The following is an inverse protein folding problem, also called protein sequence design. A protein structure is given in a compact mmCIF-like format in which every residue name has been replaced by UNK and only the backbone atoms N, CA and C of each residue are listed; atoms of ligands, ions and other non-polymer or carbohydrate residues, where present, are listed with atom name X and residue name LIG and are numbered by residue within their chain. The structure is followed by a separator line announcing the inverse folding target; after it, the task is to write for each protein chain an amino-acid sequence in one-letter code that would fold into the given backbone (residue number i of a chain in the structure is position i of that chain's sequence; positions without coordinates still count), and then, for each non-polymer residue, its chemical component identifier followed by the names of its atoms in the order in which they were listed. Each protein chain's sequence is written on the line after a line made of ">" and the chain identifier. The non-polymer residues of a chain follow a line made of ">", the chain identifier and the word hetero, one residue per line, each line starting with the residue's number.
data_IF_008684171043
#
_entry.id   IF_008684171043
#
_cell.length_a   1.000
_cell.length_b   1.000
_cell.length_c   1.000
_cell.angle_alpha   90.00
_cell.angle_beta   90.00
_cell.angle_gamma   90.00
#
_symmetry.space_group_name_H-M   'P 1'
#
loop_
_entity.id
_entity.type
_entity.pdbx_description
1 polymer ?
#
# COMPACT_ATOMS: atom_id res chain seq x y z
N UNK A 1 -43.61 43.56 -21.71
CA UNK A 1 -43.19 41.76 -21.57
C UNK A 1 -41.45 42.24 -21.42
N UNK A 2 -41.01 42.10 -20.22
CA UNK A 2 -39.58 42.26 -19.37
C UNK A 2 -39.07 40.66 -19.35
N UNK A 3 -37.84 40.15 -20.33
CA UNK A 3 -37.16 38.76 -19.98
C UNK A 3 -36.54 38.89 -18.76
N UNK A 4 -36.73 38.50 -17.80
CA UNK A 4 -35.63 37.86 -17.06
C UNK A 4 -34.31 37.29 -17.36
N UNK A 5 -33.05 37.68 -16.80
CA UNK A 5 -31.85 37.20 -17.19
C UNK A 5 -31.47 37.27 -15.92
N UNK A 6 -31.54 35.92 -15.20
CA UNK A 6 -30.62 35.64 -13.85
C UNK A 6 -30.90 34.87 -13.28
N UNK A 7 -30.50 33.65 -13.50
CA UNK A 7 -30.13 32.48 -12.91
C UNK A 7 -28.73 31.28 -13.27
N UNK A 8 -28.17 31.95 -14.56
CA UNK A 8 -27.00 30.82 -15.31
C UNK A 8 -25.85 31.46 -14.51
N UNK A 9 -25.89 32.69 -13.58
CA UNK A 9 -24.57 32.99 -12.93
C UNK A 9 -24.16 32.40 -11.34
N UNK A 10 -25.40 32.18 -10.93
CA UNK A 10 -25.38 31.77 -9.66
C UNK A 10 -24.96 30.16 -9.48
N UNK A 11 -25.54 28.98 -10.36
CA UNK A 11 -25.03 27.97 -10.25
C UNK A 11 -23.63 27.13 -11.26
N UNK A 12 -23.23 28.25 -12.07
CA UNK A 12 -21.43 28.77 -12.96
C UNK A 12 -20.93 28.82 -11.90
N UNK A 13 -21.10 29.52 -10.84
CA UNK A 13 -19.64 30.13 -9.55
C UNK A 13 -19.99 28.63 -8.62
N UNK A 14 -21.38 28.47 -8.22
CA UNK A 14 -21.04 27.61 -7.14
C UNK A 14 -20.60 25.62 -7.47
N UNK A 15 -20.81 25.65 -8.93
CA UNK A 15 -20.22 24.70 -9.20
C UNK A 15 -18.23 24.67 -9.61
N UNK A 16 -18.44 25.94 -10.18
CA UNK A 16 -16.42 26.28 -9.99
C UNK A 16 -16.29 26.23 -8.39
N UNK A 17 -16.89 26.93 -7.42
CA UNK A 17 -16.10 26.55 -5.89
C UNK A 17 -16.51 24.97 -5.03
N UNK A 18 -17.09 23.80 -5.79
CA UNK A 18 -17.81 23.15 -5.45
C UNK A 18 -16.39 21.89 -6.45
N UNK A 19 -16.31 22.02 -7.50
CA UNK A 19 -15.42 21.33 -8.13
C UNK A 19 -14.25 21.79 -7.17
N UNK A 20 -13.72 22.86 -7.65
CA UNK A 20 -12.40 23.07 -6.24
C UNK A 20 -11.98 22.84 -4.96
N UNK A 21 -13.16 22.65 -4.59
CA UNK A 21 -12.91 21.91 -3.00
C UNK A 21 -12.79 20.07 -3.46
N UNK A 22 -13.21 19.43 -4.32
CA UNK A 22 -13.42 18.25 -4.83
C UNK A 22 -11.85 18.00 -5.13
N UNK A 23 -11.36 18.98 -5.76
CA UNK A 23 -10.06 19.14 -6.51
C UNK A 23 -9.06 19.01 -5.57
N UNK A 24 -9.02 20.09 -4.28
CA UNK A 24 -8.32 20.19 -3.61
C UNK A 24 -8.16 18.36 -2.62
N UNK A 25 -9.56 18.31 -2.27
CA UNK A 25 -9.75 16.95 -1.83
C UNK A 25 -8.71 15.94 -2.55
N UNK A 26 -8.99 15.74 -3.81
CA UNK A 26 -8.74 15.12 -4.67
C UNK A 26 -7.03 15.01 -5.31
N UNK A 27 -6.76 15.87 -4.97
CA UNK A 27 -5.00 16.24 -4.43
C UNK A 27 -4.46 15.82 -3.00
N UNK A 28 -5.10 16.31 -2.12
CA UNK A 28 -4.37 15.43 -0.84
C UNK A 28 -4.86 13.84 -0.37
N UNK A 29 -5.36 13.20 -1.23
CA UNK A 29 -5.81 12.15 -1.45
C UNK A 29 -4.85 11.57 -1.82
N UNK A 30 -4.51 12.06 -3.56
CA UNK A 30 -3.34 11.36 -4.08
C UNK A 30 -2.02 11.45 -3.67
N UNK A 31 -1.51 12.54 -2.94
CA UNK A 31 -0.52 12.70 -1.67
C UNK A 31 -0.10 11.69 -1.21
N UNK A 32 -1.20 11.16 -0.27
CA UNK A 32 -1.66 10.24 0.57
C UNK A 32 -1.27 9.03 0.39
N UNK A 33 -1.95 8.96 -0.72
CA UNK A 33 -1.60 7.42 -1.77
C UNK A 33 -0.05 7.35 -2.36
N UNK A 34 0.22 8.69 -2.84
CA UNK A 34 2.39 8.35 -3.13
C UNK A 34 2.73 8.19 -1.91
N UNK A 35 2.28 8.85 -1.15
CA UNK A 35 3.45 8.92 0.56
C UNK A 35 3.44 7.34 1.25
N UNK A 36 2.03 6.92 0.96
CA UNK A 36 2.09 5.32 1.37
C UNK A 36 2.87 4.35 0.75
N UNK A 37 3.42 4.84 -0.37
CA UNK A 37 3.89 3.83 -1.55
C UNK A 37 5.18 3.18 -0.64
N UNK A 38 5.73 4.89 -0.83
CA UNK A 38 7.70 4.49 0.20
C UNK A 38 7.65 4.02 1.52
N UNK A 39 6.06 4.08 2.34
CA UNK A 39 6.17 3.67 3.84
C UNK A 39 6.21 1.82 3.74
N UNK A 40 5.35 1.72 2.42
CA UNK A 40 5.15 0.26 2.57
C UNK A 40 6.75 -0.35 1.87
N UNK A 41 7.24 0.02 1.06
CA UNK A 41 8.61 -0.29 0.93
C UNK A 41 9.50 -0.19 2.25
N UNK A 42 9.64 1.05 2.97
CA UNK A 42 10.22 0.63 4.01
C UNK A 42 10.36 -0.17 5.12
N UNK A 43 8.68 -0.31 5.58
CA UNK A 43 8.70 -1.43 6.46
C UNK A 43 8.97 -2.81 5.94
N UNK A 44 8.86 -3.13 4.35
CA UNK A 44 9.27 -4.17 3.82
C UNK A 44 10.68 -4.52 4.33
N UNK A 45 11.52 -3.57 4.05
CA UNK A 45 13.26 -3.40 4.16
C UNK A 45 13.27 -3.60 5.52
N UNK A 46 12.86 -3.05 6.38
CA UNK A 46 13.72 -3.24 7.68
C UNK A 46 12.99 -4.75 7.81
N UNK A 47 11.79 -5.14 7.66
CA UNK A 47 11.24 -6.66 7.97
C UNK A 47 12.72 -7.31 7.38
N UNK A 48 12.86 -8.00 5.98
CA UNK A 48 13.83 -8.20 5.55
C UNK A 48 15.41 -8.28 6.35
N UNK A 49 15.30 -7.20 6.93
CA UNK A 49 16.88 -6.99 7.67
C UNK A 49 16.52 -7.40 9.07
N UNK A 50 15.03 -7.19 10.00
CA UNK A 50 15.15 -7.84 10.73
C UNK A 50 15.43 -9.58 10.76
N UNK A 51 14.58 -10.10 9.78
CA UNK A 51 14.77 -11.78 9.36
C UNK A 51 16.02 -11.99 9.39
N UNK A 52 17.03 -11.01 8.93
CA UNK A 52 18.52 -11.77 8.11
C UNK A 52 19.35 -11.61 9.59
N UNK A 53 19.48 -10.57 10.52
CA UNK A 53 19.39 -10.24 12.08
C UNK A 53 19.01 -12.02 12.58
N UNK A 54 18.08 -12.18 12.22
CA UNK A 54 17.44 -13.19 13.21
C UNK A 54 17.89 -14.82 13.07
N UNK A 55 18.25 -14.83 11.42
CA UNK A 55 18.65 -15.77 10.86
C UNK A 55 20.27 -15.96 11.63
N UNK A 56 21.24 -14.28 11.24
CA UNK A 56 22.36 -15.00 11.63
C UNK A 56 22.34 -15.05 13.26
N UNK A 57 21.15 -14.25 14.21
CA UNK A 57 21.32 -15.19 15.64
C UNK A 57 21.18 -16.11 15.93
N UNK A 58 20.51 -16.94 15.23
CA UNK A 58 20.03 -18.68 15.33
C UNK A 58 21.64 -19.36 14.64
N UNK A 59 22.30 -19.03 13.65
CA UNK A 59 23.57 -19.53 13.22
C UNK A 59 24.57 -19.07 14.52
N UNK A 60 24.60 -17.99 15.09
CA UNK A 60 25.32 -18.19 15.93
C UNK A 60 25.54 -18.77 17.46
N UNK A 61 23.91 -18.90 18.00
CA UNK A 61 23.32 -19.73 19.05
C UNK A 61 23.42 -21.17 19.07
N UNK A 62 23.36 -21.39 17.69
CA UNK A 62 23.80 -23.26 17.61
C UNK A 62 25.26 -23.40 17.83
N UNK A 63 26.17 -22.43 17.33
CA UNK A 63 27.25 -22.27 17.69
C UNK A 63 28.19 -22.56 18.70
N UNK A 64 27.13 -21.89 19.48
CA UNK A 64 27.72 -21.26 20.90
C UNK A 64 27.16 -22.44 22.09
N UNK A 65 26.45 -23.83 21.03
CA UNK A 65 25.59 -24.99 21.92
C UNK A 65 25.15 -24.78 23.28
N UNK A 66 24.12 -23.74 22.90
CA UNK A 66 23.39 -23.20 23.48
C UNK A 66 21.61 -23.84 23.53
N UNK A 67 21.25 -24.92 24.11
CA UNK A 67 20.13 -25.86 23.27
C UNK A 67 18.58 -25.04 23.64
N UNK A 68 18.50 -23.87 24.20
CA UNK A 68 17.29 -23.40 24.61
C UNK A 68 17.48 -21.87 23.85
N UNK A 69 18.24 -21.39 23.56
CA UNK A 69 18.32 -19.97 22.91
C UNK A 69 17.78 -19.77 20.83
N UNK A 70 17.87 -21.35 20.36
CA UNK A 70 17.54 -20.92 19.06
C UNK A 70 15.48 -20.94 19.27
N UNK A 71 15.53 -21.81 20.44
CA UNK A 71 13.84 -21.53 20.56
C UNK A 71 13.41 -20.02 20.36
N UNK A 72 14.04 -19.54 21.11
CA UNK A 72 13.60 -18.24 21.70
C UNK A 72 13.70 -17.28 20.70
N UNK A 73 14.88 -17.11 19.53
CA UNK A 73 14.84 -16.66 18.31
C UNK A 73 13.59 -16.91 17.48
N UNK A 74 13.42 -18.00 17.84
CA UNK A 74 12.17 -18.77 16.33
C UNK A 74 10.67 -17.76 16.94
N UNK A 75 10.80 -17.81 18.13
CA UNK A 75 9.54 -17.01 18.98
C UNK A 75 9.13 -15.55 18.46
N UNK A 76 10.46 -15.02 18.58
CA UNK A 76 10.83 -13.62 18.15
C UNK A 76 10.25 -13.54 16.76
N UNK A 77 10.88 -14.52 15.88
CA UNK A 77 10.50 -14.10 14.45
C UNK A 77 9.67 -14.49 14.16
N UNK A 78 8.52 -15.24 14.79
CA UNK A 78 7.17 -15.73 14.92
C UNK A 78 6.37 -14.27 14.87
N UNK A 79 6.34 -14.04 16.13
CA UNK A 79 5.87 -12.77 16.45
C UNK A 79 5.84 -11.24 15.89
N UNK A 80 7.26 -10.76 15.81
CA UNK A 80 7.75 -10.33 14.50
C UNK A 80 7.29 -9.78 13.30
N UNK A 81 6.91 -11.17 12.57
CA UNK A 81 6.89 -11.04 11.16
C UNK A 81 5.53 -10.93 11.11
N UNK A 82 4.41 -11.89 12.62
CA UNK A 82 3.35 -11.54 12.37
C UNK A 82 2.64 -10.54 12.67
N UNK A 83 3.13 -9.56 13.95
CA UNK A 83 2.87 -8.10 13.76
C UNK A 83 3.42 -6.85 12.34
N UNK A 84 4.58 -7.65 11.72
CA UNK A 84 4.33 -7.22 10.38
C UNK A 84 3.36 -7.07 9.12
N UNK A 85 3.14 -8.43 9.33
CA UNK A 85 2.23 -8.84 8.33
C UNK A 85 0.72 -7.45 8.74
N UNK A 86 0.45 -7.69 9.79
CA UNK A 86 -1.02 -6.81 10.10
C UNK A 86 -0.59 -5.28 9.64
N UNK A 87 0.33 -4.94 10.30
CA UNK A 87 1.17 -3.49 9.88
C UNK A 87 1.50 -3.27 8.97
N UNK A 88 1.67 -4.20 8.22
CA UNK A 88 1.55 -4.11 6.25
C UNK A 88 -0.07 -3.85 5.55
N UNK A 89 -0.69 -5.13 6.06
CA UNK A 89 -1.91 -5.23 5.89
C UNK A 89 -2.71 -3.78 5.99
N UNK A 90 -2.73 -3.18 7.21
CA UNK A 90 -3.18 -1.72 7.09
C UNK A 90 -2.81 -0.81 6.10
N UNK A 91 -1.87 -1.01 5.95
CA UNK A 91 -1.39 -0.27 4.75
C UNK A 91 -1.77 -0.31 3.48
N UNK A 92 -1.71 -1.66 3.53
CA UNK A 92 -2.81 -2.00 1.71
C UNK A 92 -4.10 -1.78 2.26
N UNK A 93 -4.64 -1.42 2.98
CA UNK A 93 -6.18 -1.86 3.23
C UNK A 93 -6.55 0.11 3.18
N UNK A 94 -5.78 0.68 3.49
CA UNK A 94 -5.97 2.02 3.62
C UNK A 94 -5.71 2.57 2.05
N UNK A 95 -4.35 2.55 0.91
CA UNK A 95 -4.73 2.24 -0.06
C UNK A 95 -5.74 2.16 -0.92
N UNK A 96 -6.49 0.48 -0.63
CA UNK A 96 -7.37 0.54 -1.27
C UNK A 96 -8.61 1.48 -1.34
N UNK A 97 -8.58 1.62 0.41
CA UNK A 97 -10.03 2.64 0.45
C UNK A 97 -9.65 4.08 -0.07
N UNK A 98 -8.60 4.84 -0.37
CA UNK A 98 -8.12 5.90 -0.74
C UNK A 98 -8.18 5.60 -2.05
N UNK A 99 -7.89 4.82 -2.86
CA UNK A 99 -8.27 4.56 -4.43
C UNK A 99 -9.81 4.66 -4.45
N UNK A 100 -10.45 3.64 -3.83
CA UNK A 100 -11.80 3.96 -4.27
C UNK A 100 -12.29 4.82 -3.60
N UNK A 101 -11.83 5.92 -3.13
CA UNK A 101 -12.69 7.76 -2.90
C UNK A 101 -12.07 7.97 -4.45
N UNK A 102 -10.64 8.04 -4.41
CA UNK A 102 -9.65 9.12 -5.86
C UNK A 102 -11.12 8.77 -7.14
N UNK A 103 -11.93 7.45 -7.02
CA UNK A 103 -12.58 6.62 -8.18
C UNK A 103 -13.73 7.22 -8.31
N UNK A 104 -13.78 7.86 -6.84
CA UNK A 104 -15.72 8.03 -6.20
C UNK A 104 -15.72 9.85 -7.00
N UNK A 105 -14.36 10.21 -6.82
CA UNK A 105 -14.58 11.96 -7.08
C UNK A 105 -14.17 12.34 -8.19
N UNK A 106 -13.80 11.57 -9.01
CA UNK A 106 -13.27 11.08 -10.51
C UNK A 106 -14.40 11.12 -11.25
N UNK A 107 -15.27 10.29 -11.15
CA UNK A 107 -16.43 9.90 -11.72
C UNK A 107 -17.85 10.94 -11.15
N UNK A 108 -17.34 11.67 -10.63
CA UNK A 108 -18.47 13.11 -10.29
C UNK A 108 -18.34 14.51 -11.14
N UNK A 109 -16.65 14.09 -11.45
CA UNK A 109 -16.12 15.09 -12.78
C UNK A 109 -16.06 14.45 -13.95
N UNK A 110 -16.62 13.71 -14.57
CA UNK A 110 -15.68 12.93 -15.75
C UNK A 110 -15.30 13.80 -16.86
N UNK A 111 -15.93 15.04 -17.26
CA UNK A 111 -15.02 16.07 -18.02
C UNK A 111 -13.82 16.61 -17.78
N UNK A 112 -13.77 16.80 -16.67
CA UNK A 112 -12.27 17.42 -16.32
C UNK A 112 -11.61 16.49 -16.01
N UNK A 113 -10.05 16.62 -17.06
CA UNK A 113 -8.96 16.17 -17.21
C UNK A 113 -7.92 15.76 -15.99
N UNK A 114 -8.28 16.91 -14.87
CA UNK A 114 -7.15 17.20 -13.45
C UNK A 114 -7.52 15.71 -12.62
N UNK A 115 -9.09 15.39 -12.90
CA UNK A 115 -9.91 14.29 -11.87
C UNK A 115 -8.76 12.57 -12.34
N UNK A 116 -8.53 12.52 -13.67
CA UNK A 116 -8.48 11.37 -14.64
C UNK A 116 -6.49 10.90 -14.62
N UNK A 117 -5.94 11.63 -13.70
CA UNK A 117 -4.95 11.60 -14.01
C UNK A 117 -4.08 10.58 -13.32
N UNK A 118 -5.30 9.99 -12.26
CA UNK A 118 -4.80 8.24 -12.12
C UNK A 118 -4.69 7.19 -12.96
N UNK A 119 -5.91 7.09 -13.53
CA UNK A 119 -6.27 6.19 -14.60
C UNK A 119 -5.17 5.76 -15.57
N UNK A 120 -4.93 4.84 -14.99
CA UNK A 120 -3.53 3.92 -16.15
C UNK A 120 -3.93 3.15 -16.91
N UNK A 121 -5.25 2.99 -17.24
CA UNK A 121 -5.57 1.96 -17.89
C UNK A 121 -5.56 2.35 -19.40
N UNK A 122 -5.27 4.19 -19.74
CA UNK A 122 -4.80 4.31 -21.17
C UNK A 122 -3.47 4.50 -21.19
N UNK A 123 -2.57 4.17 -20.09
CA UNK A 123 -1.04 4.16 -20.44
C UNK A 123 -0.39 3.16 -20.20
N UNK A 124 -1.08 2.16 -19.61
CA UNK A 124 -0.80 0.54 -19.94
C UNK A 124 -0.67 0.08 -21.27
N UNK A 125 -0.91 0.08 -21.92
CA UNK A 125 -0.59 -0.24 -23.45
C UNK A 125 0.59 0.53 -23.93
N UNK A 126 1.02 1.69 -23.43
CA UNK A 126 2.28 2.39 -24.13
C UNK A 126 3.17 1.80 -23.41
N UNK A 127 3.06 1.19 -21.66
CA UNK A 127 3.99 0.86 -21.16
C UNK A 127 5.40 -0.34 -21.94
N UNK A 128 6.27 -0.40 -21.15
CA UNK A 128 7.72 -1.11 -22.24
C UNK A 128 6.63 -2.59 -22.03
N UNK A 129 7.18 -4.02 -22.82
CA UNK A 129 7.02 -5.19 -22.53
C UNK A 129 7.55 -5.71 -21.17
N UNK A 130 8.44 -5.40 -20.64
CA UNK A 130 8.82 -6.05 -19.33
C UNK A 130 8.14 -5.38 -18.05
N UNK A 131 8.27 -4.12 -17.77
CA UNK A 131 7.09 -3.49 -17.28
C UNK A 131 5.77 -3.76 -16.87
N UNK A 132 5.03 -4.07 -18.53
CA UNK A 132 3.76 -4.97 -18.02
C UNK A 132 3.99 -6.72 -17.27
N UNK A 133 5.01 -7.25 -17.74
CA UNK A 133 5.37 -8.77 -17.04
C UNK A 133 5.09 -8.76 -15.42
N UNK A 134 6.60 -7.86 -15.20
CA UNK A 134 6.62 -7.49 -13.96
C UNK A 134 5.68 -6.79 -12.82
N UNK A 135 4.92 -5.62 -13.44
CA UNK A 135 3.85 -5.31 -13.03
C UNK A 135 2.66 -5.19 -12.87
N UNK A 136 2.51 -6.66 -14.08
CA UNK A 136 1.02 -7.51 -13.78
C UNK A 136 0.70 -8.00 -12.61
N UNK A 137 1.69 -8.43 -11.75
CA UNK A 137 1.17 -8.94 -10.19
C UNK A 137 1.02 -7.58 -9.14
N UNK A 138 -0.42 -8.02 -9.00
CA UNK A 138 -0.93 -7.08 -7.87
C UNK A 138 0.14 -6.86 -6.74
N UNK A 139 0.95 -4.94 -6.56
CA UNK A 139 1.36 -5.14 -5.37
C UNK A 139 1.03 -5.77 -3.80
N UNK A 140 -0.30 -5.66 -3.71
CA UNK A 140 -0.33 -6.97 -2.84
C UNK A 140 -0.17 -8.00 -2.23
N UNK A 141 0.35 -8.33 -3.22
CA UNK A 141 0.49 -9.96 -2.92
C UNK A 141 2.00 -10.29 -2.42
N UNK A 142 2.98 -9.46 -3.36
CA UNK A 142 4.33 -9.14 -2.77
C UNK A 142 4.58 -8.63 -1.15
N UNK A 143 3.65 -7.40 -1.07
CA UNK A 143 3.63 -6.73 0.24
C UNK A 143 2.98 -7.18 1.51
N UNK A 144 2.01 -8.39 1.01
CA UNK A 144 1.33 -9.51 1.92
C UNK A 144 2.26 -10.30 2.14
N UNK A 145 2.57 -11.41 1.18
CA UNK A 145 3.15 -12.36 0.66
C UNK A 145 4.30 -12.53 1.90
N UNK A 146 4.97 -11.42 1.14
CA UNK A 146 6.63 -11.98 2.22
C UNK A 146 6.86 -12.06 3.83
N UNK A 147 5.65 -10.85 4.38
CA UNK A 147 5.82 -10.92 6.09
C UNK A 147 5.12 -12.46 6.14
N UNK A 148 3.64 -12.85 5.43
CA UNK A 148 2.96 -13.96 5.61
C UNK A 148 4.06 -15.18 5.46
N UNK A 149 4.88 -14.66 4.95
CA UNK A 149 6.01 -16.38 4.26
C UNK A 149 6.95 -16.54 5.48
N UNK A 150 7.61 -15.27 5.92
CA UNK A 150 8.10 -15.22 6.90
C UNK A 150 7.39 -15.82 8.21
N UNK A 151 6.27 -15.35 8.69
CA UNK A 151 5.26 -15.75 9.74
C UNK A 151 4.87 -17.18 9.59
N UNK A 152 4.69 -17.79 8.69
CA UNK A 152 4.99 -19.38 8.53
C UNK A 152 6.31 -19.99 8.47
N UNK A 153 7.17 -19.03 7.93
CA UNK A 153 8.91 -19.88 7.96
C UNK A 153 9.15 -20.21 9.92
N UNK A 154 8.57 -19.11 10.25
CA UNK A 154 8.80 -19.27 11.55
C UNK A 154 8.36 -20.23 12.51
N UNK A 155 6.98 -20.12 12.40
CA UNK A 155 6.26 -20.75 13.09
C UNK A 155 6.73 -22.67 12.61
N UNK A 156 6.74 -23.13 11.21
CA UNK A 156 7.29 -24.30 10.95
C UNK A 156 8.77 -24.58 11.77
N UNK A 157 9.86 -23.84 11.89
CA UNK A 157 10.94 -24.08 12.47
C UNK A 157 10.70 -24.24 14.17
N UNK A 158 9.84 -23.09 14.54
CA UNK A 158 9.56 -23.53 15.94
C UNK A 158 8.57 -24.87 16.01
N UNK A 159 7.54 -25.27 15.54
CA UNK A 159 6.54 -26.84 15.79
C UNK A 159 7.88 -27.59 15.44
N UNK A 160 8.55 -27.56 14.60
CA UNK A 160 9.84 -29.08 14.60
C UNK A 160 11.26 -29.04 15.57
N UNK A 161 11.27 -27.80 16.38
CA UNK A 161 12.07 -27.62 17.64
C UNK A 161 11.38 -28.46 18.68
N UNK A 162 10.34 -28.68 18.68
CA UNK A 162 9.23 -29.35 19.84
C UNK A 162 9.20 -30.95 18.99
#
# INVERSE_FOLDING_TARGET
>A
MQTEPMMVGREASSMGTEAERDWDSYRQLLDLWARENMIKTQKLQVLLLANVLLATGVELAFAASTDAWPVFIYLIGFFVSLVWTFSIGRTVLFQDVWQVKLQDLAARHPGDPRFQLHDSRSALPRAKRLSRVLGAVPSKYYLLGAPMLFTLFWLYVLVGAF
#
